data_IF_119910835502
#
_entry.id   IF_119910835502
#
_cell.length_a   1.000
_cell.length_b   1.000
_cell.length_c   1.000
_cell.angle_alpha   90.00
_cell.angle_beta   90.00
_cell.angle_gamma   90.00
#
_symmetry.space_group_name_H-M   'P 1'
#
loop_
_entity.id
_entity.type
_entity.pdbx_description
1 polymer ?
#
# COMPACT_ATOMS: atom_id res chain seq x y z
N UNK A 1 2.81 -13.00 -13.90
CA UNK A 1 4.00 -13.89 -13.04
C UNK A 1 4.11 -13.42 -11.87
N UNK A 2 4.85 -13.93 -10.25
CA UNK A 2 4.95 -13.63 -9.68
C UNK A 2 6.48 -12.76 -9.66
N UNK A 3 7.40 -13.01 -10.57
CA UNK A 3 8.62 -12.58 -10.55
C UNK A 3 8.24 -11.36 -11.45
N UNK A 4 7.61 -11.08 -11.75
CA UNK A 4 7.51 -9.24 -12.87
C UNK A 4 6.58 -8.31 -11.68
N UNK A 5 6.04 -9.10 -10.65
CA UNK A 5 5.41 -8.10 -9.66
C UNK A 5 6.82 -7.33 -8.76
N UNK A 6 7.72 -7.63 -8.28
CA UNK A 6 8.16 -6.75 -7.81
C UNK A 6 9.02 -5.83 -9.04
N UNK A 7 9.24 -5.76 -9.90
CA UNK A 7 10.01 -5.05 -11.11
C UNK A 7 8.82 -4.55 -11.29
N UNK A 8 7.73 -4.25 -11.18
CA UNK A 8 6.71 -3.10 -11.77
C UNK A 8 5.94 -2.55 -10.44
N UNK A 9 6.43 -2.88 -9.45
CA UNK A 9 6.42 -2.19 -7.82
C UNK A 9 7.38 -1.19 -8.20
N UNK A 10 8.57 -1.60 -8.24
CA UNK A 10 10.13 -0.70 -7.97
C UNK A 10 9.59 0.16 -9.14
N UNK A 11 9.35 -0.17 -10.44
CA UNK A 11 9.47 0.71 -11.54
C UNK A 11 7.86 1.86 -11.11
N UNK A 12 6.90 1.19 -10.34
CA UNK A 12 5.67 2.24 -10.23
C UNK A 12 6.67 3.28 -8.82
N UNK A 13 7.52 2.97 -8.00
CA UNK A 13 7.67 3.63 -6.82
C UNK A 13 8.64 4.71 -7.22
N UNK A 14 9.65 3.85 -8.41
CA UNK A 14 10.73 5.41 -8.77
C UNK A 14 10.17 6.32 -9.91
N UNK A 15 9.00 5.99 -10.41
CA UNK A 15 8.77 6.09 -11.60
C UNK A 15 9.40 5.29 -12.85
N UNK A 16 9.17 5.57 -14.18
CA UNK A 16 9.87 4.69 -15.38
C UNK A 16 10.93 5.55 -16.02
N UNK A 17 11.06 7.06 -15.53
CA UNK A 17 12.21 7.50 -16.21
C UNK A 17 13.51 7.03 -15.13
N UNK A 18 13.19 7.23 -14.17
CA UNK A 18 13.71 7.09 -12.82
C UNK A 18 14.40 5.80 -12.67
N UNK A 19 13.67 4.53 -13.63
CA UNK A 19 14.16 3.20 -13.49
C UNK A 19 14.61 2.93 -14.44
N UNK A 20 14.61 3.42 -15.63
CA UNK A 20 15.20 3.13 -16.60
C UNK A 20 16.72 4.16 -16.52
N UNK A 21 17.31 5.00 -16.08
CA UNK A 21 18.23 5.49 -15.52
C UNK A 21 18.84 4.38 -14.56
N UNK A 22 18.14 4.06 -13.39
CA UNK A 22 18.74 3.13 -13.08
C UNK A 22 19.31 1.87 -13.75
N UNK A 23 18.19 1.02 -14.38
CA UNK A 23 18.93 -0.16 -15.09
C UNK A 23 20.09 -0.12 -16.27
N UNK A 24 20.16 1.47 -16.55
CA UNK A 24 20.97 1.41 -17.18
C UNK A 24 22.19 1.44 -16.81
N UNK A 25 22.30 2.26 -15.33
CA UNK A 25 23.45 2.08 -14.03
C UNK A 25 23.94 0.91 -13.76
N UNK A 26 22.90 0.61 -13.31
CA UNK A 26 23.27 -0.91 -13.02
C UNK A 26 23.88 -1.90 -13.79
N UNK A 27 23.43 -2.01 -14.99
CA UNK A 27 24.10 -2.91 -15.81
C UNK A 27 26.02 -2.12 -16.30
N UNK A 28 25.82 -1.09 -15.92
CA UNK A 28 27.23 0.02 -16.21
C UNK A 28 28.06 -0.60 -14.88
N UNK A 29 27.35 -0.19 -13.53
CA UNK A 29 27.88 -0.96 -12.46
C UNK A 29 28.64 -2.23 -12.80
N UNK A 30 28.04 -3.32 -12.82
CA UNK A 30 28.20 -4.89 -13.05
C UNK A 30 29.41 -4.97 -13.61
N UNK A 31 29.48 -4.32 -14.94
CA UNK A 31 30.80 -4.57 -15.64
C UNK A 31 31.67 -4.11 -15.36
N UNK A 32 32.25 -2.80 -14.83
CA UNK A 32 33.08 -2.38 -14.00
C UNK A 32 33.64 -2.77 -12.77
N UNK A 33 34.38 -3.90 -13.05
CA UNK A 33 34.63 -4.95 -11.85
C UNK A 33 35.49 -4.21 -10.96
N UNK A 34 36.41 -2.89 -10.81
CA UNK A 34 36.92 -2.46 -10.50
C UNK A 34 36.98 -1.47 -9.13
N UNK A 35 35.60 -1.20 -9.01
CA UNK A 35 34.50 -0.74 -8.13
C UNK A 35 33.07 -1.13 -7.79
N UNK A 36 32.97 -2.61 -8.08
CA UNK A 36 31.74 -3.32 -7.80
C UNK A 36 31.83 -3.68 -6.72
N UNK A 37 30.76 -3.04 -5.54
CA UNK A 37 31.13 -3.20 -4.21
C UNK A 37 29.66 -4.58 -3.57
N UNK A 38 30.15 -5.59 -3.51
CA UNK A 38 28.89 -7.09 -2.83
C UNK A 38 27.95 -6.41 -2.18
N UNK A 39 28.47 -5.92 -1.12
CA UNK A 39 27.33 -4.90 -0.27
C UNK A 39 26.15 -4.17 -0.56
N UNK A 40 26.59 -3.60 -1.58
CA UNK A 40 26.06 -2.81 -2.22
C UNK A 40 24.86 -3.26 -3.15
N UNK A 41 25.50 -4.56 -4.10
CA UNK A 41 24.59 -5.21 -4.80
C UNK A 41 23.73 -5.80 -3.98
N UNK A 42 24.14 -6.85 -3.15
CA UNK A 42 23.57 -7.62 -2.09
C UNK A 42 22.41 -6.83 -1.55
N UNK A 43 22.24 -5.61 -0.91
CA UNK A 43 21.24 -4.56 -0.64
C UNK A 43 20.17 -4.56 -1.71
N UNK A 44 20.64 -4.26 -2.99
CA UNK A 44 19.74 -3.52 -4.08
C UNK A 44 18.78 -4.74 -4.31
N UNK A 45 19.32 -6.14 -4.46
CA UNK A 45 19.29 -7.42 -5.24
C UNK A 45 18.28 -8.25 -3.95
N UNK A 46 19.29 -8.41 -3.19
CA UNK A 46 18.79 -9.84 -1.87
C UNK A 46 17.25 -9.14 -1.56
N UNK A 47 16.94 -8.21 -1.22
CA UNK A 47 15.44 -7.94 -0.55
C UNK A 47 14.34 -8.59 -1.41
N UNK A 48 14.73 -7.82 -3.07
CA UNK A 48 13.74 -8.26 -3.71
C UNK A 48 14.19 -9.91 -3.82
N UNK A 49 14.84 -10.23 -4.06
CA UNK A 49 14.43 -11.93 -4.22
C UNK A 49 14.03 -12.48 -2.59
N UNK A 50 14.26 -12.30 -2.05
CA UNK A 50 13.57 -12.55 -0.86
C UNK A 50 12.12 -12.35 -0.87
N UNK A 51 11.73 -11.50 -0.79
CA UNK A 51 10.44 -11.30 -0.66
C UNK A 51 9.41 -11.88 -2.18
N UNK A 52 10.04 -11.79 -3.17
CA UNK A 52 9.89 -12.50 -4.47
C UNK A 52 9.00 -14.12 -4.20
N UNK A 53 9.69 -14.65 -3.16
CA UNK A 53 9.34 -16.35 -2.80
C UNK A 53 8.49 -15.83 -0.85
N UNK A 54 8.03 -14.69 -0.52
CA UNK A 54 7.03 -14.78 0.67
C UNK A 54 6.00 -14.94 -0.26
N UNK A 55 4.33 -15.91 0.32
CA UNK A 55 3.36 -15.37 -0.21
C UNK A 55 3.13 -14.37 0.11
N UNK A 56 2.84 -13.59 1.41
CA UNK A 56 2.34 -11.82 0.99
C UNK A 56 2.90 -10.90 1.01
N UNK A 57 2.43 -10.48 -0.07
CA UNK A 57 2.79 -9.21 -1.43
C UNK A 57 2.54 -7.96 -1.02
N UNK A 58 3.77 -6.93 -0.79
CA UNK A 58 3.36 -6.10 -0.55
C UNK A 58 4.69 -4.62 -1.09
N UNK A 59 3.92 -3.97 -1.50
CA UNK A 59 4.83 -2.51 -2.09
C UNK A 59 5.99 -2.10 -1.00
N UNK A 60 5.83 -2.11 0.12
CA UNK A 60 6.41 -1.80 1.27
C UNK A 60 7.65 -2.20 1.09
N UNK A 61 7.55 -3.90 0.24
CA UNK A 61 9.29 -4.91 1.07
C UNK A 61 10.06 -4.15 -0.10
N UNK A 62 9.95 -3.46 -0.68
CA UNK A 62 10.91 -3.13 -1.96
C UNK A 62 11.94 -2.13 -1.79
N UNK A 63 10.89 -1.23 -0.57
CA UNK A 63 11.59 0.21 -0.25
C UNK A 63 13.22 -0.15 0.82
N UNK A 64 13.62 -1.40 1.28
CA UNK A 64 14.57 -1.07 1.65
C UNK A 64 15.84 -1.19 0.40
N UNK A 65 15.35 -1.55 -0.93
CA UNK A 65 16.39 -2.03 -1.84
C UNK A 65 16.61 -0.08 -2.57
N UNK A 66 15.65 0.94 -2.54
CA UNK A 66 15.73 1.73 -3.44
C UNK A 66 16.64 2.98 -3.00
N UNK A 67 17.27 2.92 -1.68
CA UNK A 67 18.46 3.32 -1.34
C UNK A 67 19.85 3.03 -1.76
N UNK A 68 19.58 1.81 -1.92
CA UNK A 68 20.89 0.86 -2.63
C UNK A 68 20.90 1.12 -4.58
N UNK A 69 19.68 1.37 -4.72
CA UNK A 69 19.63 1.69 -6.11
C UNK A 69 19.87 2.92 -6.34
N UNK A 70 19.63 3.74 -5.66
CA UNK A 70 19.93 5.34 -5.75
C UNK A 70 21.48 5.57 -5.83
N UNK A 71 22.26 4.99 -4.75
CA UNK A 71 23.42 4.29 -4.34
C UNK A 71 24.54 4.34 -5.97
N UNK A 72 23.59 3.23 -5.99
CA UNK A 72 24.42 2.31 -7.34
C UNK A 72 24.54 3.67 -8.82
N UNK A 73 23.54 4.65 -9.05
CA UNK A 73 23.37 5.38 -9.80
C UNK A 73 24.67 6.33 -9.70
N UNK A 74 24.44 6.89 -8.22
CA UNK A 74 24.93 8.05 -7.75
C UNK A 74 26.80 7.33 -8.28
N UNK A 75 27.05 6.35 -7.97
CA UNK A 75 28.57 5.85 -7.95
C UNK A 75 28.45 6.02 -9.37
N UNK A 76 27.56 4.95 -10.23
CA UNK A 76 28.43 4.91 -11.66
C UNK A 76 27.96 6.51 -12.41
N UNK A 77 27.21 7.50 -12.05
CA UNK A 77 27.33 8.76 -12.61
C UNK A 77 28.44 9.70 -11.80
N UNK A 78 28.68 9.78 -11.21
CA UNK A 78 30.54 9.99 -10.98
C UNK A 78 31.76 9.89 -11.38
N UNK A 79 31.51 8.77 -12.10
CA UNK A 79 32.54 8.04 -13.07
C UNK A 79 32.07 8.56 -14.41
N UNK A 80 31.74 9.17 -14.51
CA UNK A 80 31.83 9.66 -16.19
C UNK A 80 32.65 10.63 -16.14
N UNK A 81 33.59 10.47 -16.94
CA UNK A 81 35.06 11.49 -17.04
C UNK A 81 34.58 12.58 -17.75
N UNK A 82 33.34 12.98 -19.26
CA UNK A 82 33.45 13.88 -19.56
C UNK A 82 32.31 14.65 -18.67
N UNK A 83 32.60 15.82 -18.22
CA UNK A 83 32.12 16.54 -17.49
C UNK A 83 30.70 16.97 -17.97
N UNK A 84 30.86 17.47 -19.84
CA UNK A 84 29.53 18.31 -19.73
C UNK A 84 28.40 17.06 -19.58
N UNK A 85 28.81 16.14 -20.20
CA UNK A 85 27.94 14.72 -20.50
C UNK A 85 27.59 14.65 -18.60
N UNK A 86 28.67 14.20 -17.53
CA UNK A 86 28.25 14.56 -16.64
C UNK A 86 27.35 15.12 -15.78
N UNK A 87 27.33 16.38 -16.11
CA UNK A 87 26.73 17.21 -15.58
C UNK A 87 25.36 17.26 -16.42
N UNK A 88 24.68 17.01 -17.53
CA UNK A 88 23.66 16.74 -18.08
C UNK A 88 22.67 15.51 -17.80
N UNK A 89 23.98 14.45 -17.17
CA UNK A 89 23.33 13.19 -16.73
C UNK A 89 22.44 13.88 -15.24
N UNK A 90 23.45 14.58 -14.43
CA UNK A 90 22.99 15.07 -13.06
C UNK A 90 21.74 15.75 -13.01
N UNK A 91 21.71 16.65 -14.33
CA UNK A 91 20.65 17.71 -14.26
C UNK A 91 18.86 16.82 -14.64
N UNK A 92 19.44 16.17 -15.87
CA UNK A 92 18.18 14.99 -15.88
C UNK A 92 17.83 14.31 -14.85
N UNK A 93 18.54 13.69 -14.13
CA UNK A 93 18.36 12.80 -13.23
C UNK A 93 17.54 14.04 -11.80
N UNK A 94 18.30 14.89 -11.72
CA UNK A 94 17.45 15.79 -10.50
C UNK A 94 15.67 16.45 -11.43
N UNK A 95 15.91 16.47 -11.73
CA UNK A 95 14.93 17.32 -12.89
C UNK A 95 13.81 16.07 -13.15
N UNK A 96 13.84 14.92 -13.09
CA UNK A 96 13.15 13.62 -12.75
C UNK A 96 12.53 13.40 -11.92
N UNK A 97 13.87 13.45 -10.88
CA UNK A 97 13.23 13.01 -9.23
C UNK A 97 12.47 13.98 -8.77
N UNK A 98 12.49 15.36 -9.20
CA UNK A 98 11.33 16.66 -8.92
C UNK A 98 10.57 16.62 -9.34
N UNK A 99 10.23 16.50 -10.59
CA UNK A 99 9.21 16.34 -11.29
C UNK A 99 8.05 14.98 -10.86
N UNK A 100 9.07 13.75 -10.65
CA UNK A 100 8.29 12.45 -9.83
C UNK A 100 7.83 13.10 -8.29
N UNK A 101 8.53 13.62 -7.45
CA UNK A 101 8.17 14.16 -6.41
C UNK A 101 6.99 15.07 -6.20
N UNK A 102 6.81 15.77 -7.07
CA UNK A 102 6.32 17.05 -7.43
C UNK A 102 4.88 16.12 -7.61
N UNK A 103 4.97 15.44 -8.71
CA UNK A 103 4.00 14.93 -10.03
C UNK A 103 3.04 13.62 -8.29
N UNK A 104 3.92 12.91 -7.70
CA UNK A 104 3.32 12.19 -6.84
C UNK A 104 2.68 13.00 -6.01
N UNK A 105 3.29 13.93 -4.94
CA UNK A 105 3.14 14.53 -4.10
C UNK A 105 1.80 15.71 -3.85
N UNK A 106 1.77 16.03 -5.53
CA UNK A 106 0.65 17.45 -5.62
C UNK A 106 0.23 18.09 -6.50
N UNK A 107 0.49 17.20 -7.26
CA UNK A 107 -0.28 17.11 -9.00
C UNK A 107 -1.75 16.01 -8.67
N UNK A 108 -2.51 16.46 -9.21
CA UNK A 108 -3.84 15.54 -9.73
C UNK A 108 -3.09 14.59 -10.63
N UNK A 109 -3.50 13.07 -10.84
CA UNK A 109 -3.08 12.49 -11.83
C UNK A 109 -3.76 12.88 -13.19
N UNK A 110 -3.34 13.24 -13.94
CA UNK A 110 -4.37 13.45 -15.21
C UNK A 110 -4.11 11.60 -15.73
N UNK A 111 -5.53 11.17 -16.20
CA UNK A 111 -5.57 10.36 -16.30
C UNK A 111 -4.91 9.36 -17.68
N UNK A 112 -4.06 10.26 -18.20
CA UNK A 112 -3.16 10.06 -19.91
C UNK A 112 -1.46 9.81 -19.13
N UNK A 113 -1.42 9.86 -18.08
CA UNK A 113 -0.01 9.75 -17.49
C UNK A 113 0.00 9.37 -16.18
N UNK A 114 -0.58 7.56 -16.42
CA UNK A 114 -1.08 6.77 -14.91
C UNK A 114 0.68 6.58 -14.42
N UNK A 115 2.03 6.70 -15.15
CA UNK A 115 3.17 6.25 -15.28
C UNK A 115 4.46 6.46 -14.60
N UNK A 116 3.59 7.78 -13.84
CA UNK A 116 5.26 8.92 -13.55
C UNK A 116 5.15 8.51 -11.88
N UNK A 117 4.34 7.64 -11.38
CA UNK A 117 4.27 7.17 -9.90
C UNK A 117 3.13 6.29 -9.34
N UNK A 118 3.19 6.09 -7.98
CA UNK A 118 2.65 5.28 -7.40
C UNK A 118 1.70 6.65 -6.27
N UNK A 119 1.96 7.71 -6.56
CA UNK A 119 0.85 8.40 -5.60
C UNK A 119 -0.35 8.50 -5.41
N UNK A 120 -1.04 7.86 -4.23
CA UNK A 120 -2.55 7.72 -4.37
C UNK A 120 -2.46 9.36 -3.70
N UNK A 121 -3.47 9.84 -4.82
CA UNK A 121 -4.02 11.03 -4.20
C UNK A 121 -4.32 10.91 -2.89
N UNK A 122 -4.45 12.05 -1.80
CA UNK A 122 -4.87 11.92 -0.90
C UNK A 122 -6.51 11.81 -0.86
N UNK A 123 -7.27 10.83 -0.80
CA UNK A 123 -8.62 10.37 -0.67
C UNK A 123 -9.43 11.77 -0.33
N UNK A 124 -9.96 11.97 -1.25
CA UNK A 124 -11.21 13.08 -1.19
C UNK A 124 -12.50 12.27 -0.82
N UNK A 125 -12.57 11.44 -0.74
CA UNK A 125 -13.75 10.68 -0.39
C UNK A 125 -13.89 10.33 0.91
N UNK A 126 -14.93 11.17 2.16
CA UNK A 126 -14.46 10.76 3.16
C UNK A 126 -15.30 10.29 4.01
N UNK A 127 -14.76 8.95 4.01
CA UNK A 127 -15.84 8.31 4.30
C UNK A 127 -16.41 8.16 5.75
N UNK A 128 -17.45 8.02 5.91
CA UNK A 128 -18.29 8.45 7.07
C UNK A 128 -18.19 7.04 8.59
N UNK A 129 -17.07 7.36 8.89
CA UNK A 129 -16.45 6.32 9.93
C UNK A 129 -17.01 6.31 11.02
N UNK A 130 -16.86 7.88 11.52
CA UNK A 130 -16.78 8.42 13.06
C UNK A 130 -18.63 7.88 12.93
N UNK A 131 -20.03 8.47 11.49
CA UNK A 131 -21.29 8.27 11.85
C UNK A 131 -21.81 6.75 11.41
N UNK A 132 -20.64 6.07 11.39
CA UNK A 132 -20.72 4.22 11.56
C UNK A 132 -20.76 3.93 12.98
N UNK A 133 -19.24 4.29 13.50
CA UNK A 133 -19.50 3.97 14.80
C UNK A 133 -20.52 4.46 15.71
N UNK A 134 -20.99 5.61 15.36
CA UNK A 134 -21.77 6.19 16.48
C UNK A 134 -23.04 5.53 16.32
N UNK A 135 -23.42 5.37 15.13
CA UNK A 135 -24.75 4.12 14.76
C UNK A 135 -24.53 2.74 15.97
N UNK A 136 -23.39 2.41 15.85
CA UNK A 136 -22.92 1.20 16.23
C UNK A 136 -22.96 1.39 17.79
N UNK A 137 -22.66 1.69 18.53
CA UNK A 137 -22.74 2.37 20.02
C UNK A 137 -24.38 2.91 20.01
N UNK A 138 -25.03 3.31 19.24
CA UNK A 138 -26.31 4.17 19.91
C UNK A 138 -27.02 2.59 20.02
N UNK A 139 -27.02 2.03 18.82
CA UNK A 139 -27.87 0.95 18.40
C UNK A 139 -27.68 -0.15 19.90
N UNK A 140 -26.27 -0.41 19.88
CA UNK A 140 -25.41 -1.36 20.90
C UNK A 140 -25.69 -0.67 22.71
N UNK A 141 -25.91 0.21 22.99
CA UNK A 141 -26.38 0.86 24.09
C UNK A 141 -25.08 -0.14 25.38
N UNK A 142 -23.69 -0.04 24.97
CA UNK A 142 -23.04 -1.19 25.54
C UNK A 142 -22.86 -0.59 27.04
N UNK A 143 -23.04 -1.53 28.27
CA UNK A 143 -22.76 -1.71 29.33
C UNK A 143 -21.32 -0.78 29.71
N UNK A 144 -21.36 -0.37 31.10
CA UNK A 144 -20.04 -0.08 31.60
C UNK A 144 -18.97 -1.11 31.58
N UNK A 145 -17.90 -1.12 30.79
CA UNK A 145 -16.60 -1.90 30.51
C UNK A 145 -17.28 -2.98 29.84
N UNK A 146 -18.19 -3.13 29.04
CA UNK A 146 -18.66 -4.02 28.11
C UNK A 146 -17.77 -3.47 26.37
N UNK A 147 -17.10 -4.44 26.02
CA UNK A 147 -16.76 -4.50 24.56
C UNK A 147 -17.06 -4.73 23.69
N UNK A 148 -17.58 -3.95 22.54
CA UNK A 148 -18.52 -4.55 20.94
C UNK A 148 -17.21 -5.10 20.44
N UNK A 149 -17.94 -6.43 19.96
CA UNK A 149 -16.32 -7.06 18.83
C UNK A 149 -17.20 -6.26 17.59
N UNK A 150 -16.32 -5.47 16.34
CA UNK A 150 -16.84 -5.26 15.58
C UNK A 150 -16.06 -5.69 14.20
N UNK A 151 -16.48 -6.34 13.24
CA UNK A 151 -15.41 -6.54 12.12
C UNK A 151 -15.70 -6.40 10.26
N UNK A 152 -14.85 -5.96 9.88
CA UNK A 152 -15.17 -4.94 8.65
C UNK A 152 -14.62 -6.16 7.46
N UNK A 153 -15.78 -6.30 6.59
CA UNK A 153 -16.21 -7.05 5.76
C UNK A 153 -15.06 -6.76 4.66
N UNK A 154 -15.20 -5.30 3.94
CA UNK A 154 -14.88 -4.41 3.11
C UNK A 154 -13.91 -4.17 3.44
N UNK A 155 -12.43 -4.43 2.42
CA UNK A 155 -11.24 -3.93 2.42
C UNK A 155 -10.60 -2.86 1.68
N UNK A 156 -10.93 -1.79 1.61
CA UNK A 156 -10.54 -0.70 0.53
C UNK A 156 -9.34 0.57 1.21
N UNK A 157 -8.73 1.20 0.74
CA UNK A 157 -8.01 2.06 1.19
C UNK A 157 -8.70 3.27 1.76
N UNK A 158 -8.12 3.61 2.97
CA UNK A 158 -9.36 3.98 4.72
C UNK A 158 -10.26 3.45 4.93
N UNK A 159 -11.23 2.69 4.57
CA UNK A 159 -12.07 2.05 4.98
C UNK A 159 -11.62 0.57 4.93
N UNK A 160 -11.09 -0.16 5.89
CA UNK A 160 -10.62 -1.02 6.60
C UNK A 160 -10.52 -0.86 8.22
N UNK A 161 -9.89 -2.57 8.54
CA UNK A 161 -10.33 -2.59 9.91
C UNK A 161 -9.21 -1.57 10.72
N UNK A 162 -8.21 -1.15 10.15
CA UNK A 162 -7.01 -0.29 10.90
C UNK A 162 -7.89 1.14 10.83
N UNK A 163 -8.24 1.82 10.07
CA UNK A 163 -8.60 3.01 10.25
C UNK A 163 -9.94 2.99 11.24
N UNK A 164 -10.58 2.15 11.29
CA UNK A 164 -11.97 1.75 12.28
C UNK A 164 -11.09 1.70 13.35
N UNK A 165 -10.52 0.76 13.37
CA UNK A 165 -9.88 0.90 14.94
C UNK A 165 -8.96 2.12 15.48
N UNK A 166 -8.18 2.40 14.64
CA UNK A 166 -7.77 4.06 15.21
C UNK A 166 -8.69 5.13 15.37
N UNK A 167 -9.48 5.06 14.70
CA UNK A 167 -10.77 6.06 15.10
C UNK A 167 -11.60 5.77 16.22
N UNK A 168 -12.24 4.27 16.70
CA UNK A 168 -12.54 4.19 17.92
C UNK A 168 -11.68 4.23 19.16
N UNK A 169 -10.57 4.29 18.69
CA UNK A 169 -9.67 3.86 20.14
C UNK A 169 -9.20 5.53 20.25
N UNK A 170 -9.09 6.50 19.51
CA UNK A 170 -8.58 7.67 19.67
C UNK A 170 -10.03 8.60 19.70
N UNK A 171 -11.28 8.28 19.91
CA UNK A 171 -12.42 8.84 20.59
C UNK A 171 -12.77 8.05 21.79
N UNK A 172 -12.17 6.93 22.58
CA UNK A 172 -12.27 6.19 23.60
C UNK A 172 -13.41 5.00 23.40
N UNK A 173 -14.21 4.87 21.73
CA UNK A 173 -15.05 4.31 22.28
C UNK A 173 -14.75 2.53 22.49
N UNK A 174 -16.00 1.69 23.26
CA UNK A 174 -15.47 0.16 23.59
C UNK A 174 -15.58 -0.89 22.32
N UNK A 175 -15.32 -0.37 21.35
CA UNK A 175 -15.07 -1.34 20.27
C UNK A 175 -13.81 -1.88 20.14
N UNK A 176 -14.08 -3.02 19.83
CA UNK A 176 -13.14 -4.00 19.69
C UNK A 176 -12.70 -4.76 17.95
N UNK A 177 -11.92 -3.86 16.95
CA UNK A 177 -12.08 -4.22 15.50
C UNK A 177 -11.18 -5.62 15.28
N UNK A 178 -11.91 -6.38 15.04
CA UNK A 178 -11.53 -7.86 14.91
C UNK A 178 -11.10 -8.16 13.57
N UNK A 179 -10.16 -9.53 12.65
CA UNK A 179 -10.24 -9.48 11.86
C UNK A 179 -11.21 -10.79 11.48
N UNK A 180 -11.45 -10.89 9.82
CA UNK A 180 -12.50 -11.67 9.64
C UNK A 180 -12.03 -13.10 9.55
N UNK A 181 -12.35 -14.43 10.55
CA UNK A 181 -11.76 -15.80 10.40
C UNK A 181 -12.78 -16.91 10.16
N UNK A 182 -12.39 -17.76 9.88
CA UNK A 182 -13.35 -19.08 9.61
C UNK A 182 -14.67 -19.54 10.14
N UNK A 183 -14.72 -19.23 11.55
CA UNK A 183 -15.98 -18.98 12.52
C UNK A 183 -16.39 -17.15 13.38
N UNK A 184 -16.68 -16.71 11.93
CA UNK A 184 -17.17 -15.97 12.63
C UNK A 184 -18.45 -15.17 13.06
N UNK A 185 -19.60 -16.04 13.04
CA UNK A 185 -20.81 -16.05 13.84
C UNK A 185 -21.07 -15.94 14.99
N UNK A 186 -20.23 -16.65 15.80
CA UNK A 186 -20.62 -17.41 17.00
C UNK A 186 -20.24 -16.01 18.22
N UNK A 187 -18.96 -14.67 17.57
CA UNK A 187 -18.22 -13.72 18.53
C UNK A 187 -17.95 -12.36 17.84
N UNK A 188 -19.26 -12.06 17.29
CA UNK A 188 -19.29 -11.06 16.84
C UNK A 188 -20.76 -9.86 16.64
N UNK A 189 -20.59 -8.89 17.63
CA UNK A 189 -22.07 -7.77 17.33
C UNK A 189 -22.34 -7.15 16.37
N UNK A 190 -20.92 -6.68 15.17
CA UNK A 190 -21.70 -5.91 14.50
C UNK A 190 -20.53 -6.55 12.81
N UNK A 191 -21.01 -5.97 11.49
CA UNK A 191 -20.32 -6.12 10.39
C UNK A 191 -20.44 -5.22 10.00
N UNK A 192 -19.63 -4.39 9.32
CA UNK A 192 -19.38 -3.34 8.69
C UNK A 192 -19.15 -3.65 7.15
N UNK A 193 -19.94 -3.46 6.27
CA UNK A 193 -19.72 -4.27 4.83
C UNK A 193 -19.77 -2.78 4.31
N UNK A 194 -19.75 -3.00 2.49
CA UNK A 194 -20.23 -2.32 1.62
C UNK A 194 -21.12 -3.09 0.40
N UNK A 195 -21.90 -1.90 -0.37
CA UNK A 195 -22.80 -2.93 -1.31
C UNK A 195 -21.65 -2.59 -2.61
N UNK A 196 -21.89 -2.99 -3.88
CA UNK A 196 -20.84 -3.12 -5.22
C UNK A 196 -19.49 -4.29 -4.89
N UNK A 197 -18.59 -3.86 -5.42
CA UNK A 197 -17.34 -4.25 -5.65
C UNK A 197 -16.50 -4.19 -4.09
N UNK A 198 -16.08 -5.64 -3.42
CA UNK A 198 -15.74 -5.73 -2.71
C UNK A 198 -13.90 -5.58 -2.30
N UNK A 199 -13.77 -5.45 -3.37
CA UNK A 199 -11.76 -5.22 -3.19
C UNK A 199 -11.46 -6.82 -2.83
N UNK A 200 -10.25 -6.86 -2.46
CA UNK A 200 -9.52 -7.94 -2.54
C UNK A 200 -9.32 -8.89 -1.05
N UNK A 201 -11.20 -9.26 -1.33
CA UNK A 201 -11.31 -9.59 0.11
C UNK A 201 -10.75 -11.27 0.21
N UNK A 202 -10.30 -11.81 1.26
CA UNK A 202 -10.09 -12.87 2.07
C UNK A 202 -11.56 -14.01 1.49
N UNK A 203 -11.67 -15.25 1.54
CA UNK A 203 -12.45 -16.10 0.83
C UNK A 203 -13.20 -16.17 2.17
N UNK A 204 -12.83 -15.98 3.32
CA UNK A 204 -13.80 -16.19 4.60
C UNK A 204 -14.43 -14.58 4.80
N UNK A 205 -14.36 -13.72 4.32
CA UNK A 205 -15.10 -12.63 4.28
C UNK A 205 -16.23 -12.46 3.43
N UNK A 206 -16.00 -13.29 2.32
CA UNK A 206 -17.37 -13.62 0.75
C UNK A 206 -17.97 -14.84 1.82
N UNK A 207 -17.41 -16.00 2.59
CA UNK A 207 -18.63 -17.02 3.21
C UNK A 207 -19.35 -16.06 4.20
N UNK A 208 -18.45 -14.96 4.84
CA UNK A 208 -19.19 -14.90 5.73
C UNK A 208 -20.36 -13.78 5.37
N UNK A 209 -20.08 -12.90 3.81
CA UNK A 209 -21.47 -12.29 3.36
C UNK A 209 -22.55 -13.55 3.05
N UNK A 210 -22.29 -14.19 2.38
CA UNK A 210 -22.92 -15.47 1.68
C UNK A 210 -23.50 -15.74 2.84
N UNK A 211 -23.52 -15.94 3.95
CA UNK A 211 -23.51 -16.18 5.30
C UNK A 211 -24.98 -15.62 5.83
N UNK A 212 -24.39 -14.46 6.32
CA UNK A 212 -24.92 -12.76 6.32
C UNK A 212 -26.71 -13.04 5.64
N UNK A 213 -26.40 -13.13 4.43
CA UNK A 213 -27.01 -12.96 3.58
C UNK A 213 -28.06 -13.86 3.66
N UNK A 214 -28.05 -15.13 3.75
CA UNK A 214 -28.93 -15.99 3.36
C UNK A 214 -29.67 -16.60 4.85
N UNK A 215 -30.20 -15.95 6.18
CA UNK A 215 -30.27 -15.74 6.96
C UNK A 215 -30.70 -14.28 7.43
N UNK A 216 -31.99 -13.64 7.15
CA UNK A 216 -32.23 -12.36 7.26
C UNK A 216 -32.71 -12.34 8.66
N UNK A 217 -33.03 -13.46 9.68
CA UNK A 217 -33.13 -13.45 10.84
C UNK A 217 -31.68 -13.13 11.78
N UNK A 218 -30.49 -13.85 11.33
CA UNK A 218 -29.14 -13.28 11.79
C UNK A 218 -28.68 -11.68 11.39
N UNK A 219 -29.38 -10.71 10.74
CA UNK A 219 -28.95 -9.87 10.26
C UNK A 219 -30.15 -8.68 10.39
N UNK A 220 -29.80 -7.12 11.10
CA UNK A 220 -30.35 -6.07 11.21
C UNK A 220 -29.97 -5.19 10.34
N UNK A 221 -29.92 -4.30 9.56
CA UNK A 221 -29.16 -3.50 8.68
C UNK A 221 -29.54 -2.35 9.74
N UNK A 222 -28.82 -1.72 9.64
CA UNK A 222 -28.79 -0.21 10.68
C UNK A 222 -29.06 1.04 9.67
N UNK A 223 -28.11 0.96 8.85
CA UNK A 223 -27.93 2.22 8.21
C UNK A 223 -27.00 2.25 6.57
N UNK A 224 -27.53 2.78 5.53
CA UNK A 224 -26.78 3.01 4.46
C UNK A 224 -25.96 4.06 4.56
N UNK A 225 -24.81 4.34 3.98
CA UNK A 225 -23.55 5.35 3.87
C UNK A 225 -23.57 5.64 2.62
#
# INVERSE_FOLDING_TARGET
GIWAFYLEVISRQMGYPLMAIFVITFFLYIFKKDRFNWILFAWAILPIIVFTFVNNKGARYTMPSLPAMALITAVVLTQVKNISLRNFLYSITGITTLVTILYNGFIPKPAFLPYLGQGNLPITQLWPINAMLDDIIEEAKPEKGEQLVVRTLANYDYFQRGAFRDFAAFRGLPIVMKGVKRNVGEMTDFFITRSGDFSSQSSNAINSINLLTKDPALTKLLNYF
#
